data_IF_689367018542
#
_entry.id   IF_689367018542
#
_cell.length_a   1.000
_cell.length_b   1.000
_cell.length_c   1.000
_cell.angle_alpha   90.00
_cell.angle_beta   90.00
_cell.angle_gamma   90.00
#
_symmetry.space_group_name_H-M   'P 1'
#
loop_
_entity.id
_entity.type
_entity.pdbx_description
1 polymer ?
#
# COMPACT_ATOMS: atom_id res chain seq x y z
N UNK A 1 -2.61 -15.99 -6.61
CA UNK A 1 -2.21 -14.64 -7.26
C UNK A 1 -2.38 -13.65 -6.45
N UNK A 2 -2.11 -12.21 -6.22
CA UNK A 2 -2.58 -11.10 -5.09
C UNK A 2 -3.14 -10.30 -6.09
N UNK A 3 -4.52 -9.55 -5.16
CA UNK A 3 -5.23 -8.30 -6.11
C UNK A 3 -4.79 -7.46 -5.10
N UNK A 4 -5.02 -6.34 -5.29
CA UNK A 4 -4.50 -4.76 -4.29
C UNK A 4 -5.68 -3.96 -5.18
N UNK A 5 -6.72 -3.35 -4.10
CA UNK A 5 -7.58 -2.07 -4.26
C UNK A 5 -7.07 -1.02 -3.54
N UNK A 6 -6.71 0.22 -4.46
CA UNK A 6 -6.62 1.22 -3.59
C UNK A 6 -8.00 2.10 -3.19
N UNK A 7 -8.20 2.40 -2.11
CA UNK A 7 -9.41 3.38 -1.83
C UNK A 7 -9.35 4.66 -2.58
N UNK A 8 -10.21 5.47 -3.28
CA UNK A 8 -10.14 6.72 -3.47
C UNK A 8 -10.22 7.67 -1.98
N UNK A 9 -9.23 9.20 -2.85
CA UNK A 9 -9.16 10.13 -1.84
C UNK A 9 -8.18 11.59 -2.21
N UNK A 10 -8.69 12.09 -1.68
CA UNK A 10 -7.74 13.91 -2.12
C UNK A 10 -6.13 13.63 -1.71
N UNK A 11 -5.98 13.06 -0.72
CA UNK A 11 -4.21 12.89 -0.64
C UNK A 11 -4.40 11.67 -1.42
N UNK A 12 -2.87 12.18 -2.21
CA UNK A 12 -1.69 11.29 -3.52
C UNK A 12 -2.65 11.28 -4.27
N UNK A 13 -4.24 11.69 -4.97
CA UNK A 13 -4.70 11.53 -5.84
C UNK A 13 -4.44 11.54 -7.18
N UNK A 14 -3.36 12.18 -7.27
CA UNK A 14 -2.62 12.73 -8.31
C UNK A 14 -1.38 11.61 -8.57
N UNK A 15 -1.20 10.43 -7.35
CA UNK A 15 0.41 10.14 -7.46
C UNK A 15 0.02 8.35 -7.36
N UNK A 16 0.96 7.80 -7.99
CA UNK A 16 0.54 6.40 -7.85
C UNK A 16 1.31 5.65 -6.36
N UNK A 17 0.76 4.58 -5.83
CA UNK A 17 2.06 4.22 -5.08
C UNK A 17 3.15 3.09 -5.45
N UNK A 18 3.62 2.98 -4.63
CA UNK A 18 4.61 1.78 -5.33
C UNK A 18 4.23 0.75 -4.77
N UNK A 19 3.93 -0.20 -5.50
CA UNK A 19 4.06 -1.84 -4.86
C UNK A 19 4.96 -2.43 -4.23
N UNK A 20 5.54 -2.86 -3.21
CA UNK A 20 7.02 -3.71 -2.74
C UNK A 20 6.53 -5.18 -2.10
N UNK A 21 6.89 -5.87 -3.10
CA UNK A 21 6.86 -7.40 -2.75
C UNK A 21 8.36 -7.76 -2.15
N UNK A 22 8.86 -8.52 -1.16
CA UNK A 22 10.07 -8.64 -0.60
C UNK A 22 11.24 -7.91 -0.73
N UNK A 23 10.87 -6.17 -0.99
CA UNK A 23 11.79 -4.99 -1.00
C UNK A 23 11.91 -4.87 -2.76
N UNK A 24 11.61 -5.28 -3.47
CA UNK A 24 11.72 -4.78 -5.02
C UNK A 24 9.93 -4.38 -5.26
N UNK A 25 10.20 -3.05 -6.10
CA UNK A 25 8.85 -2.61 -6.48
C UNK A 25 8.72 -3.50 -7.49
N UNK A 26 7.14 -3.87 -7.77
CA UNK A 26 6.89 -4.56 -8.65
C UNK A 26 5.51 -4.36 -9.56
N UNK A 27 5.22 -2.81 -8.96
CA UNK A 27 4.14 -2.53 -9.77
C UNK A 27 3.63 -1.23 -8.93
N UNK A 28 2.64 -0.48 -10.08
CA UNK A 28 2.25 0.45 -8.94
C UNK A 28 0.34 0.80 -9.39
N UNK A 29 -0.15 1.51 -8.25
CA UNK A 29 -1.60 1.73 -8.23
C UNK A 29 -1.86 2.82 -7.82
N UNK A 30 -2.58 3.44 -8.85
CA UNK A 30 -3.29 4.91 -8.72
C UNK A 30 -4.73 5.04 -8.10
N UNK A 31 -4.74 6.12 -7.64
CA UNK A 31 -6.14 6.14 -6.83
C UNK A 31 -7.36 5.61 -7.43
N UNK A 32 -8.07 5.00 -6.28
CA UNK A 32 -9.69 4.19 -6.80
C UNK A 32 -9.30 2.88 -7.75
N UNK A 33 -7.55 2.50 -8.01
CA UNK A 33 -7.08 1.42 -8.58
C UNK A 33 -7.50 0.06 -8.04
N UNK A 34 -8.08 -0.96 -9.40
CA UNK A 34 -7.00 -1.96 -9.01
C UNK A 34 -6.63 -2.94 -9.95
N UNK A 35 -5.34 -4.16 -8.81
CA UNK A 35 -3.83 -4.47 -9.76
C UNK A 35 -4.64 -6.00 -9.26
N UNK A 36 -3.76 -6.51 -10.17
CA UNK A 36 -3.69 -8.34 -10.06
C UNK A 36 -2.15 -8.28 -10.26
N UNK A 37 -1.48 -9.56 -9.67
CA UNK A 37 -0.05 -9.71 -10.38
C UNK A 37 0.13 -11.15 -9.22
N UNK A 38 0.72 -12.08 -10.04
CA UNK A 38 0.83 -13.25 -9.63
C UNK A 38 2.15 -13.32 -8.59
N UNK A 39 2.51 -14.21 -7.96
CA UNK A 39 3.09 -14.12 -7.20
C UNK A 39 3.69 -15.87 -6.52
N UNK A 40 4.78 -15.96 -6.46
CA UNK A 40 5.12 -17.33 -6.37
C UNK A 40 4.94 -18.10 -5.11
N UNK A 41 4.65 -19.03 -4.81
CA UNK A 41 4.34 -19.85 -3.67
C UNK A 41 5.66 -19.42 -2.82
N UNK A 42 5.07 -19.34 -1.40
CA UNK A 42 6.11 -19.39 0.04
C UNK A 42 5.50 -17.96 0.53
N UNK A 43 6.39 -17.47 1.75
CA UNK A 43 6.14 -16.82 2.45
C UNK A 43 6.89 -15.27 1.65
N UNK A 44 6.00 -14.11 1.86
CA UNK A 44 6.09 -12.88 1.02
C UNK A 44 5.68 -11.44 2.45
N UNK A 45 6.80 -10.38 2.33
CA UNK A 45 6.58 -9.37 2.74
C UNK A 45 5.81 -8.61 1.43
N UNK A 46 4.65 -7.98 2.20
CA UNK A 46 3.90 -6.65 1.31
C UNK A 46 3.89 -5.66 1.64
N UNK A 47 4.09 -4.59 1.00
CA UNK A 47 4.26 -3.33 1.67
C UNK A 47 3.69 -1.70 0.70
N UNK A 48 3.21 -1.02 0.64
CA UNK A 48 3.27 0.50 0.10
C UNK A 48 4.25 1.19 -0.31
N UNK A 49 4.33 2.00 -0.78
CA UNK A 49 5.54 3.22 -0.53
C UNK A 49 4.94 4.36 -1.21
N UNK A 50 5.15 5.59 -0.88
CA UNK A 50 5.35 6.84 -2.00
C UNK A 50 6.60 7.69 -1.29
N UNK A 51 7.45 8.39 -2.34
CA UNK A 51 9.02 8.94 -1.77
C UNK A 51 9.18 8.40 -0.67
N UNK A 52 9.45 8.98 0.45
CA UNK A 52 9.83 8.55 1.57
C UNK A 52 9.28 7.96 2.53
N UNK A 53 7.94 7.98 2.58
CA UNK A 53 6.65 7.47 3.38
C UNK A 53 6.37 6.03 2.74
N UNK A 54 5.68 5.08 3.91
CA UNK A 54 5.54 3.79 3.74
C UNK A 54 4.16 3.34 4.21
N UNK A 55 3.79 2.45 4.01
CA UNK A 55 2.53 1.66 5.03
C UNK A 55 3.23 1.00 6.12
N UNK A 56 2.77 -0.04 6.78
CA UNK A 56 2.69 -1.38 7.75
C UNK A 56 3.38 -2.10 6.78
N UNK A 57 4.05 -2.89 6.74
CA UNK A 57 4.29 -4.58 6.09
C UNK A 57 3.18 -5.73 6.57
N UNK A 58 2.59 -6.53 5.82
CA UNK A 58 1.68 -7.54 6.00
C UNK A 58 2.59 -8.55 5.56
N UNK A 59 3.21 -9.55 6.14
CA UNK A 59 3.47 -10.76 6.18
C UNK A 59 2.73 -11.88 5.64
N UNK A 60 2.31 -12.57 4.79
CA UNK A 60 1.58 -13.77 4.58
C UNK A 60 1.85 -14.89 3.38
N UNK A 61 1.83 -16.27 3.82
CA UNK A 61 1.79 -17.59 2.95
C UNK A 61 0.82 -17.35 1.63
N UNK A 62 1.69 -17.54 0.74
CA UNK A 62 1.01 -17.43 -0.40
C UNK A 62 1.01 -19.03 -1.04
N UNK A 63 -0.22 -20.11 -1.23
CA UNK A 63 0.05 -21.04 -1.31
C UNK A 63 -1.34 -21.65 -2.77
N UNK A 64 -0.95 -20.84 -3.58
CA UNK A 64 -1.45 -21.06 -5.22
C UNK A 64 -2.78 -20.35 -5.06
N UNK A 65 -3.65 -20.01 -3.42
CA UNK A 65 -4.87 -19.18 -3.87
C UNK A 65 -4.73 -17.67 -3.99
N UNK A 66 -5.79 -16.96 -4.20
CA UNK A 66 -6.33 -15.47 -4.32
C UNK A 66 -5.82 -15.03 -2.86
N UNK A 67 -4.96 -13.99 -2.84
CA UNK A 67 -5.21 -12.97 -1.96
C UNK A 67 -5.49 -11.51 -1.85
N UNK A 68 -6.55 -11.31 -1.16
CA UNK A 68 -6.90 -9.48 -1.27
C UNK A 68 -6.91 -8.72 -0.17
N UNK A 69 -6.21 -8.07 -1.23
CA UNK A 69 -5.76 -6.54 0.09
C UNK A 69 -6.12 -5.17 -0.38
N UNK A 70 -6.48 -4.42 0.95
CA UNK A 70 -6.81 -3.04 0.42
C UNK A 70 -5.89 -1.86 0.81
N UNK A 71 -5.67 -0.96 0.17
CA UNK A 71 -4.64 0.46 1.02
C UNK A 71 -5.54 1.49 0.23
N UNK A 72 -4.19 2.41 0.91
CA UNK A 72 -4.75 3.89 1.74
C UNK A 72 -4.22 5.05 2.05
N UNK A 73 -4.55 6.39 1.73
CA UNK A 73 -3.51 7.29 2.92
C UNK A 73 -4.17 6.93 4.32
N UNK A 74 -3.83 7.14 4.94
CA UNK A 74 -3.99 7.67 6.58
C UNK A 74 -4.35 9.46 6.68
N UNK A 75 -3.60 9.90 5.70
CA UNK A 75 -3.92 11.31 5.60
C UNK A 75 -4.86 11.67 5.38
N UNK A 76 -6.24 11.60 5.91
CA UNK A 76 -7.51 12.38 5.76
C UNK A 76 -8.27 13.07 6.94
N UNK A 77 -9.10 13.67 6.62
CA UNK A 77 -9.94 14.66 7.25
C UNK A 77 -9.10 15.48 7.93
N UNK A 78 -9.07 15.98 9.34
CA UNK A 78 -8.66 16.68 10.34
C UNK A 78 -6.82 16.26 9.96
N UNK A 79 -6.21 15.10 9.92
CA UNK A 79 -5.10 14.35 9.59
C UNK A 79 -4.07 15.20 8.68
N UNK A 80 -5.04 15.63 7.49
CA UNK A 80 -4.61 16.71 6.49
C UNK A 80 -3.77 17.75 7.27
N UNK A 81 -4.06 18.31 8.31
CA UNK A 81 -3.48 19.18 9.05
C UNK A 81 -1.91 19.01 9.62
N UNK A 82 -1.89 17.55 9.39
CA UNK A 82 -0.61 17.05 10.24
C UNK A 82 0.19 16.49 9.64
N UNK A 83 -0.26 16.60 7.95
CA UNK A 83 0.81 16.38 6.99
C UNK A 83 2.68 16.52 7.15
N UNK A 84 2.60 17.47 7.82
CA UNK A 84 4.49 17.57 8.14
C UNK A 84 4.56 16.97 8.84
N UNK A 85 4.10 16.35 10.08
CA UNK A 85 3.73 14.90 11.31
C UNK A 85 4.38 13.67 10.39
N UNK A 86 3.04 14.16 10.13
CA UNK A 86 2.72 12.21 8.71
C UNK A 86 4.10 12.12 7.77
N UNK A 87 4.95 13.36 6.92
CA UNK A 87 5.92 12.93 6.19
C UNK A 87 7.43 12.92 7.04
N UNK A 88 7.41 13.25 8.41
CA UNK A 88 8.33 13.46 9.01
C UNK A 88 8.64 11.90 10.16
N UNK A 89 7.89 12.17 10.71
CA UNK A 89 7.98 10.98 12.14
C UNK A 89 6.87 10.10 11.99
N UNK A 90 5.56 10.31 11.46
CA UNK A 90 4.72 9.53 11.04
C UNK A 90 4.76 8.55 9.53
N UNK A 91 6.26 8.48 8.88
CA UNK A 91 6.44 8.05 7.52
C UNK A 91 5.92 6.56 7.61
N UNK A 92 6.63 5.97 8.32
CA UNK A 92 6.02 4.18 7.97
C UNK A 92 4.56 4.52 7.86
N UNK A 93 3.53 5.36 8.66
CA UNK A 93 2.64 4.80 8.90
C UNK A 93 1.52 5.96 8.07
N UNK A 94 2.01 6.31 6.76
CA UNK A 94 1.48 7.76 6.07
C UNK A 94 0.31 6.50 5.10
N UNK A 95 0.73 5.72 4.74
CA UNK A 95 -0.45 4.48 4.07
C UNK A 95 -0.62 3.77 5.22
N UNK A 96 -1.96 2.92 5.11
CA UNK A 96 -2.45 1.90 5.57
C UNK A 96 -2.75 0.29 4.38
N UNK A 97 -1.75 -0.33 4.75
CA UNK A 97 -2.56 -1.48 3.80
C UNK A 97 -2.97 -3.09 4.91
N UNK A 98 -4.27 -3.27 4.63
CA UNK A 98 -4.96 -4.80 5.11
C UNK A 98 -5.10 -5.61 4.39
N UNK A 99 -5.11 -6.97 4.89
CA UNK A 99 -5.73 -8.36 4.16
C UNK A 99 -7.62 -8.24 4.60
N UNK A 100 -7.98 -8.42 3.24
CA UNK A 100 -9.41 -8.35 3.11
C UNK A 100 -9.80 -9.77 3.43
#
# INVERSE_FOLDING_TARGET
MIRIKRDSGYADRIRAYKVVLDGEVIAEIKNGQKIEFDVAPGKHRLNLKIDWCRSNIVEFEMAGNTIEFECGSNLRGFKLLLSLLYITLLRNQYIWLKRK
#
